data_IF_847601693255
#
_entry.id   IF_847601693255
#
_cell.length_a   1.000
_cell.length_b   1.000
_cell.length_c   1.000
_cell.angle_alpha   90.00
_cell.angle_beta   90.00
_cell.angle_gamma   90.00
#
_symmetry.space_group_name_H-M   'P 1'
#
loop_
_entity.id
_entity.type
_entity.pdbx_description
1 polymer ?
#
# COMPACT_ATOMS: atom_id res chain seq x y z
N UNK A 1 35.06 -14.75 -0.08
CA UNK A 1 34.21 -14.08 0.00
C UNK A 1 34.36 -13.07 -1.25
N UNK A 2 34.07 -13.43 -2.01
CA UNK A 2 34.19 -12.18 -3.66
C UNK A 2 33.83 -10.77 -3.34
N UNK A 3 34.80 -9.65 -3.30
CA UNK A 3 34.43 -8.43 -3.41
C UNK A 3 33.78 -7.82 -5.33
N UNK A 4 32.41 -7.89 -4.58
CA UNK A 4 32.10 -6.93 -6.02
C UNK A 4 32.53 -5.82 -5.93
N UNK A 5 33.83 -5.48 -7.02
CA UNK A 5 34.08 -4.18 -7.39
C UNK A 5 32.86 -3.38 -8.33
N UNK A 6 32.07 -2.47 -8.23
CA UNK A 6 31.19 -1.53 -9.17
C UNK A 6 31.45 -0.58 -9.84
N UNK A 7 32.31 -1.14 -11.10
CA UNK A 7 33.20 0.94 -11.15
C UNK A 7 31.81 0.93 -12.05
N UNK A 8 31.54 1.97 -11.18
CA UNK A 8 30.35 3.22 -11.56
C UNK A 8 31.28 4.08 -12.55
N UNK A 9 30.53 4.06 -13.97
CA UNK A 9 31.43 4.47 -14.74
C UNK A 9 30.70 6.52 -14.38
N UNK A 10 31.82 7.32 -14.36
CA UNK A 10 31.68 8.69 -13.87
C UNK A 10 31.19 9.53 -15.12
N UNK A 11 31.58 9.35 -16.22
CA UNK A 11 31.04 10.06 -17.79
C UNK A 11 29.57 10.28 -17.80
N UNK A 12 29.02 9.24 -17.34
CA UNK A 12 27.39 9.46 -17.82
C UNK A 12 26.82 10.33 -16.53
N UNK A 13 27.59 10.50 -15.92
CA UNK A 13 27.01 11.87 -14.80
C UNK A 13 27.15 13.11 -14.87
N UNK A 14 28.12 13.15 -15.94
CA UNK A 14 29.06 14.99 -16.37
C UNK A 14 27.69 15.32 -17.32
N UNK A 15 27.47 14.37 -18.48
CA UNK A 15 26.14 14.68 -19.18
C UNK A 15 25.27 15.10 -18.75
N UNK A 16 24.77 14.62 -18.14
CA UNK A 16 23.18 14.88 -17.55
C UNK A 16 23.23 15.77 -16.96
N UNK A 17 23.98 16.51 -16.48
CA UNK A 17 24.37 17.59 -15.20
C UNK A 17 24.14 18.83 -16.41
N UNK A 18 24.86 18.91 -17.36
CA UNK A 18 24.66 20.15 -19.00
C UNK A 18 23.61 20.63 -19.54
N UNK A 19 22.40 19.26 -19.33
CA UNK A 19 21.23 19.55 -20.22
C UNK A 19 20.06 19.70 -19.68
N UNK A 20 20.22 19.95 -17.90
CA UNK A 20 19.02 20.23 -17.39
C UNK A 20 17.97 18.83 -17.54
N UNK A 21 17.72 18.84 -16.47
CA UNK A 21 16.90 17.62 -15.92
C UNK A 21 15.41 17.08 -16.69
N UNK A 22 15.46 16.57 -17.80
CA UNK A 22 14.23 16.29 -18.78
C UNK A 22 13.14 15.59 -17.85
N UNK A 23 12.42 16.23 -17.39
CA UNK A 23 11.49 15.99 -16.71
C UNK A 23 9.98 14.66 -17.46
N UNK A 24 10.25 14.09 -17.35
CA UNK A 24 8.61 12.83 -18.15
C UNK A 24 7.42 13.22 -17.24
N UNK A 25 7.00 13.96 -17.97
CA UNK A 25 5.42 14.10 -18.06
C UNK A 25 4.67 13.43 -17.85
N UNK A 26 4.76 12.17 -18.42
CA UNK A 26 4.07 10.93 -18.68
C UNK A 26 4.60 9.64 -17.47
N UNK A 27 5.33 9.92 -16.47
CA UNK A 27 5.81 9.14 -15.82
C UNK A 27 5.69 10.02 -14.62
N UNK A 28 4.89 11.32 -14.60
CA UNK A 28 4.31 11.78 -13.29
C UNK A 28 5.31 11.99 -12.92
N UNK A 29 6.41 13.00 -13.12
CA UNK A 29 7.27 13.19 -11.99
C UNK A 29 7.30 14.89 -12.00
N UNK A 30 6.62 15.31 -10.76
CA UNK A 30 6.36 16.42 -10.26
C UNK A 30 7.61 17.28 -9.06
N UNK A 31 8.48 18.07 -9.14
CA UNK A 31 9.12 18.24 -8.17
C UNK A 31 8.82 19.35 -7.75
N UNK A 32 9.03 19.13 -5.97
CA UNK A 32 8.05 20.17 -5.17
C UNK A 32 8.92 21.22 -5.01
N UNK A 33 8.99 22.21 -5.37
CA UNK A 33 9.77 23.65 -5.30
C UNK A 33 10.01 24.55 -4.12
N UNK A 34 8.45 24.23 -3.29
CA UNK A 34 8.17 25.59 -2.31
C UNK A 34 9.18 25.05 -0.85
N UNK A 35 10.27 25.82 -0.72
CA UNK A 35 10.77 25.12 0.62
C UNK A 35 10.30 24.80 1.82
N UNK A 36 9.49 26.01 1.86
CA UNK A 36 8.53 25.93 3.15
C UNK A 36 7.75 24.47 2.98
N UNK A 37 6.90 24.18 2.05
CA UNK A 37 6.28 23.01 2.55
C UNK A 37 7.64 22.08 2.25
N UNK A 38 8.21 21.63 1.74
CA UNK A 38 9.53 20.68 2.36
C UNK A 38 10.16 20.74 3.36
N UNK A 39 10.42 22.01 4.51
CA UNK A 39 10.70 22.16 5.57
C UNK A 39 9.15 21.65 6.21
N UNK A 40 8.02 21.73 6.16
CA UNK A 40 6.49 21.58 7.09
C UNK A 40 7.18 19.53 7.09
N UNK A 41 7.37 19.26 5.71
CA UNK A 41 7.06 18.16 5.73
C UNK A 41 8.14 17.21 6.76
N UNK A 42 9.42 17.69 6.55
CA UNK A 42 10.49 17.14 7.52
C UNK A 42 9.97 17.28 9.13
N UNK A 43 9.69 18.59 9.25
CA UNK A 43 9.09 18.63 10.81
C UNK A 43 8.34 17.50 11.28
N UNK A 44 7.12 17.22 9.91
CA UNK A 44 6.05 16.63 10.25
C UNK A 44 6.62 15.08 10.80
N UNK A 45 7.42 14.93 9.57
CA UNK A 45 8.15 13.36 9.99
C UNK A 45 8.66 13.34 10.94
N UNK A 46 9.23 14.79 11.62
CA UNK A 46 9.82 14.31 13.69
C UNK A 46 10.99 13.65 13.01
N UNK A 47 12.13 13.46 12.45
CA UNK A 47 13.62 12.89 12.74
C UNK A 47 14.05 13.10 13.26
N UNK A 48 14.62 11.57 14.23
CA UNK A 48 15.21 11.64 15.42
C UNK A 48 16.84 11.61 14.44
N UNK A 49 18.14 11.99 15.43
CA UNK A 49 19.25 11.97 15.23
C UNK A 49 19.81 10.54 14.88
N UNK A 50 19.27 9.48 15.21
CA UNK A 50 20.01 8.32 15.10
C UNK A 50 19.26 7.73 14.41
N UNK A 51 17.86 8.26 13.25
CA UNK A 51 17.08 7.71 12.05
C UNK A 51 17.80 7.39 11.04
N UNK A 52 17.68 5.87 10.49
CA UNK A 52 17.97 5.91 9.33
C UNK A 52 16.86 5.81 8.40
N UNK A 53 17.24 7.11 7.51
CA UNK A 53 15.58 7.71 6.80
C UNK A 53 15.83 7.34 4.94
N UNK A 54 15.00 6.68 4.98
CA UNK A 54 14.47 5.85 3.56
C UNK A 54 14.05 7.46 2.40
N UNK A 55 14.63 8.07 1.59
CA UNK A 55 14.17 8.60 0.22
C UNK A 55 13.73 7.91 -0.79
N UNK A 56 12.57 8.08 -1.08
CA UNK A 56 12.39 7.68 -2.71
C UNK A 56 12.24 8.60 -3.47
N UNK A 57 13.04 8.68 -4.39
CA UNK A 57 13.06 9.71 -5.73
C UNK A 57 12.91 10.72 -5.62
N UNK A 58 14.58 11.05 -5.07
CA UNK A 58 15.30 12.61 -4.58
C UNK A 58 15.01 13.60 -5.64
N UNK A 59 14.76 13.61 -6.54
CA UNK A 59 14.21 14.40 -7.82
C UNK A 59 15.99 14.66 -8.58
N UNK A 60 15.92 15.69 -8.01
CA UNK A 60 17.49 16.18 -8.50
C UNK A 60 18.81 16.26 -7.96
N UNK A 61 18.38 15.19 -6.91
CA UNK A 61 19.81 14.86 -6.12
C UNK A 61 20.54 16.02 -5.45
N UNK A 62 19.68 16.57 -5.05
CA UNK A 62 20.13 17.85 -4.36
C UNK A 62 21.04 17.44 -2.81
N UNK A 63 20.74 16.30 -2.21
CA UNK A 63 21.38 15.82 -1.04
C UNK A 63 22.09 15.46 -1.62
N UNK A 64 22.46 14.57 -2.41
CA UNK A 64 23.92 14.48 -2.61
C UNK A 64 25.00 15.24 -3.33
N UNK A 65 24.49 16.05 -3.35
CA UNK A 65 25.50 17.47 -4.03
C UNK A 65 25.66 18.12 -2.69
N UNK A 66 24.84 18.38 -1.62
CA UNK A 66 25.23 18.99 -0.60
C UNK A 66 25.69 18.51 0.34
N UNK A 67 26.23 16.62 0.05
CA UNK A 67 26.65 16.20 1.23
C UNK A 67 28.23 16.11 0.46
N UNK A 68 28.29 16.12 -0.84
CA UNK A 68 29.90 15.66 -1.45
C UNK A 68 30.90 16.59 -0.76
N UNK A 69 32.05 15.62 -0.30
CA UNK A 69 33.03 16.44 0.05
C UNK A 69 32.95 17.06 1.79
N UNK A 70 32.14 16.56 2.51
CA UNK A 70 30.99 16.50 3.45
C UNK A 70 31.53 15.51 4.55
N UNK A 71 31.52 15.29 5.91
CA UNK A 71 31.81 14.57 6.94
C UNK A 71 30.44 13.40 6.65
N UNK A 72 29.62 14.06 6.36
CA UNK A 72 28.04 13.61 5.82
C UNK A 72 28.48 12.40 4.95
N UNK A 73 28.99 12.58 3.89
CA UNK A 73 29.33 11.49 2.57
C UNK A 73 29.26 9.86 2.79
N UNK A 74 29.88 9.97 3.96
CA UNK A 74 30.14 8.12 4.54
C UNK A 74 29.07 7.84 5.21
N UNK A 75 27.89 8.55 5.34
CA UNK A 75 26.55 8.25 5.71
C UNK A 75 25.44 7.96 4.57
N UNK A 76 25.64 8.62 3.57
CA UNK A 76 24.92 8.80 2.21
C UNK A 76 24.75 7.38 2.05
N UNK A 77 23.68 6.65 1.49
CA UNK A 77 23.91 5.26 0.60
C UNK A 77 22.88 5.42 -0.56
N UNK A 78 22.83 5.60 -1.95
CA UNK A 78 22.24 5.37 -2.94
C UNK A 78 22.22 4.62 -3.55
N UNK A 79 20.95 4.01 -3.54
CA UNK A 79 20.77 2.86 -4.37
C UNK A 79 20.25 3.07 -5.78
N UNK A 80 20.81 2.72 -7.14
CA UNK A 80 19.87 2.58 -7.95
C UNK A 80 19.01 2.31 -8.65
N UNK A 81 17.56 1.83 -9.19
CA UNK A 81 16.61 0.93 -9.29
C UNK A 81 15.54 1.44 -9.54
N UNK A 82 14.50 0.50 -10.23
CA UNK A 82 13.72 0.60 -9.62
C UNK A 82 12.88 -0.03 -8.43
N UNK A 83 12.39 1.38 -7.70
CA UNK A 83 11.78 0.66 -6.13
C UNK A 83 10.84 -0.27 -6.08
N UNK A 84 10.01 -0.74 -7.49
CA UNK A 84 9.01 -1.52 -7.02
C UNK A 84 9.84 -3.37 -6.79
N UNK A 85 11.09 -3.05 -7.74
CA UNK A 85 11.69 -4.77 -8.13
C UNK A 85 12.55 -4.45 -7.10
N UNK A 86 13.34 -3.66 -6.78
CA UNK A 86 14.41 -3.50 -5.92
C UNK A 86 14.28 -3.83 -4.79
N UNK A 87 15.31 -4.56 -4.08
CA UNK A 87 14.74 -4.88 -2.68
C UNK A 87 14.73 -3.27 -1.34
N UNK A 88 14.57 -2.93 -0.51
CA UNK A 88 14.26 -2.34 0.31
C UNK A 88 15.26 -2.15 1.44
N UNK A 89 16.72 -1.55 1.80
CA UNK A 89 17.50 -1.29 3.08
C UNK A 89 16.64 -1.22 4.00
N UNK A 90 17.19 -1.83 5.11
CA UNK A 90 16.60 -1.35 6.81
C UNK A 90 16.63 0.32 6.61
N UNK A 91 15.53 1.10 7.10
CA UNK A 91 15.20 1.88 7.57
C UNK A 91 14.47 2.24 8.83
N UNK A 92 14.35 3.05 9.59
CA UNK A 92 12.95 3.66 10.39
C UNK A 92 12.13 4.20 9.87
N UNK A 93 12.28 5.40 8.74
CA UNK A 93 11.87 6.23 8.62
C UNK A 93 11.19 6.35 6.92
N UNK A 94 10.44 6.36 5.95
CA UNK A 94 10.29 6.54 4.98
C UNK A 94 10.03 8.44 4.65
N UNK A 95 10.64 8.89 3.63
CA UNK A 95 9.67 10.27 3.19
C UNK A 95 10.09 10.78 2.08
N UNK A 96 9.09 10.57 1.30
CA UNK A 96 8.97 10.85 0.02
C UNK A 96 7.76 11.52 -0.30
N UNK A 97 8.23 12.37 -2.07
CA UNK A 97 7.37 12.49 -3.11
C UNK A 97 7.60 11.69 -3.95
N UNK A 98 6.53 10.79 -3.92
CA UNK A 98 6.68 9.66 -5.06
C UNK A 98 5.51 9.81 -6.62
N UNK A 99 6.36 9.23 -7.52
CA UNK A 99 5.36 9.12 -8.81
C UNK A 99 3.90 8.73 -8.42
N UNK A 100 3.11 9.46 -9.19
CA UNK A 100 1.45 8.90 -8.77
C UNK A 100 1.09 7.43 -9.28
N UNK A 101 1.75 7.20 -10.47
CA UNK A 101 1.64 5.73 -10.75
C UNK A 101 1.78 4.65 -9.84
N UNK A 102 2.74 4.50 -9.41
CA UNK A 102 3.17 4.07 -8.23
C UNK A 102 2.90 3.42 -6.98
N UNK A 103 1.99 4.37 -6.86
CA UNK A 103 1.09 4.83 -5.24
C UNK A 103 1.19 3.83 -4.67
N UNK A 104 0.01 3.22 -5.30
CA UNK A 104 -0.66 1.82 -4.88
C UNK A 104 0.64 0.65 -4.40
N UNK A 105 0.77 0.31 -5.56
CA UNK A 105 2.28 -0.97 -4.96
C UNK A 105 3.28 -0.35 -4.03
N UNK A 106 3.56 0.66 -4.49
CA UNK A 106 4.71 1.08 -3.22
C UNK A 106 4.30 1.41 -1.75
N UNK A 107 2.83 1.49 -1.63
CA UNK A 107 2.62 1.08 -0.05
C UNK A 107 2.28 -0.39 0.38
N UNK A 108 1.92 -1.09 -0.19
CA UNK A 108 2.12 -2.64 -0.20
C UNK A 108 3.20 -2.64 0.09
N UNK A 109 4.22 -2.71 -1.01
CA UNK A 109 5.75 -2.93 -0.88
C UNK A 109 6.16 -2.65 0.75
N UNK A 110 5.92 -1.07 1.46
CA UNK A 110 6.03 -0.83 2.32
C UNK A 110 5.67 -1.68 3.60
N UNK A 111 4.73 -1.70 3.52
CA UNK A 111 3.70 -2.52 4.62
C UNK A 111 4.13 -4.13 4.56
N UNK A 112 4.76 -4.92 3.68
CA UNK A 112 4.89 -6.51 3.83
C UNK A 112 6.70 -5.94 4.27
N UNK A 113 7.37 -4.90 3.81
CA UNK A 113 8.63 -4.70 4.27
C UNK A 113 8.94 -5.17 5.83
N UNK A 114 10.07 -5.95 5.68
CA UNK A 114 10.66 -6.54 7.14
C UNK A 114 11.67 -6.15 7.32
N UNK A 115 13.08 -5.80 8.55
CA UNK A 115 11.80 -5.43 9.54
C UNK A 115 11.31 -4.22 9.28
N UNK A 116 9.85 -3.96 10.67
CA UNK A 116 8.89 -2.69 10.42
C UNK A 116 9.69 -1.32 11.04
N UNK A 117 9.44 -0.54 9.63
CA UNK A 117 9.92 0.83 10.22
C UNK A 117 8.86 1.55 10.91
N UNK A 118 8.83 2.79 11.56
CA UNK A 118 8.22 3.23 12.53
C UNK A 118 7.19 4.06 11.72
N UNK A 119 7.58 4.93 10.74
CA UNK A 119 6.49 5.26 9.69
C UNK A 119 6.82 5.76 9.25
N UNK A 120 6.03 6.30 7.26
CA UNK A 120 6.19 6.50 6.10
C UNK A 120 5.44 7.96 6.30
N UNK A 121 6.27 8.77 5.88
CA UNK A 121 5.76 10.20 5.12
C UNK A 121 5.44 10.50 3.69
N UNK A 122 4.93 10.62 2.96
CA UNK A 122 4.32 9.98 1.70
C UNK A 122 3.55 11.29 1.35
N UNK A 123 3.61 11.69 0.07
CA UNK A 123 3.03 12.85 -0.67
C UNK A 123 2.08 11.66 -2.02
N UNK A 124 0.85 11.78 -1.71
CA UNK A 124 -0.20 11.34 -2.98
C UNK A 124 -0.60 12.76 -3.65
N UNK A 125 -1.53 11.94 -4.95
CA UNK A 125 -2.53 12.68 -5.26
C UNK A 125 -3.42 13.23 -4.20
N UNK A 126 -4.56 13.97 -3.96
CA UNK A 126 -5.67 14.30 -2.80
C UNK A 126 -6.47 12.88 -2.93
N UNK A 127 -6.79 12.72 -3.88
CA UNK A 127 -8.05 11.47 -4.09
C UNK A 127 -7.45 10.11 -3.89
N UNK A 128 -6.37 9.95 -3.97
CA UNK A 128 -5.38 8.57 -3.43
C UNK A 128 -4.97 8.46 -1.91
N UNK A 129 -4.88 9.77 -1.23
CA UNK A 129 -4.23 10.08 -0.25
C UNK A 129 -5.74 9.90 0.58
N UNK A 130 -7.01 10.68 -0.06
CA UNK A 130 -7.98 10.77 0.78
C UNK A 130 -8.81 9.21 0.63
N UNK A 131 -8.77 8.45 -0.18
CA UNK A 131 -8.87 6.44 -0.02
C UNK A 131 -8.11 6.12 1.13
N UNK A 132 -6.83 6.45 1.40
CA UNK A 132 -6.24 5.85 2.16
C UNK A 132 -6.84 5.61 4.15
N UNK A 133 -7.30 7.45 4.02
CA UNK A 133 -7.97 7.84 5.78
C UNK A 133 -9.39 7.29 5.26
N UNK A 134 -9.93 7.22 4.54
CA UNK A 134 -11.42 7.01 4.31
C UNK A 134 -12.02 5.85 5.16
N UNK A 135 -13.05 6.18 6.24
CA UNK A 135 -13.90 5.02 6.55
C UNK A 135 -15.31 4.49 6.30
N UNK A 136 -15.50 3.69 6.79
CA UNK A 136 -16.54 3.04 6.67
C UNK A 136 -17.55 3.95 6.63
N UNK A 137 -18.67 3.59 5.60
CA UNK A 137 -19.85 4.66 5.21
C UNK A 137 -19.02 6.06 4.00
N UNK A 138 -18.11 6.31 4.16
CA UNK A 138 -17.33 7.25 3.15
C UNK A 138 -17.12 6.79 1.91
N UNK A 139 -18.00 7.85 0.95
CA UNK A 139 -17.86 7.39 -0.57
C UNK A 139 -16.65 7.21 -1.18
N UNK A 140 -15.61 7.33 -0.23
CA UNK A 140 -14.10 7.15 -1.03
C UNK A 140 -13.78 5.78 -0.41
N UNK A 141 -14.15 5.48 0.55
CA UNK A 141 -14.10 3.97 0.98
C UNK A 141 -14.06 2.41 0.00
N UNK A 142 -13.11 1.88 0.60
CA UNK A 142 -12.76 1.16 -0.63
C UNK A 142 -11.71 -0.28 -0.28
N UNK A 143 -11.50 -0.80 -1.19
CA UNK A 143 -10.17 -2.17 -0.96
C UNK A 143 -8.90 -1.69 -0.84
N UNK A 144 -8.56 0.12 -1.33
CA UNK A 144 -7.28 0.33 -0.78
C UNK A 144 -7.52 0.94 0.38
N UNK A 145 -8.57 1.23 0.93
CA UNK A 145 -8.41 1.72 2.49
C UNK A 145 -8.67 0.86 4.15
N UNK A 146 -9.73 -0.28 3.30
CA UNK A 146 -9.71 -1.11 4.41
C UNK A 146 -8.14 -2.05 4.59
N UNK A 147 -7.25 -2.39 3.62
CA UNK A 147 -6.11 -3.28 3.16
C UNK A 147 -5.09 -2.40 3.85
N UNK A 148 -5.35 -1.06 3.73
CA UNK A 148 -4.22 -0.39 3.91
C UNK A 148 -4.24 -0.34 5.94
N UNK A 149 -5.56 -0.07 6.15
CA UNK A 149 -5.51 0.42 7.62
C UNK A 149 -5.75 -0.84 8.62
N UNK A 150 -5.99 -2.14 7.65
CA UNK A 150 -5.67 -3.44 8.29
C UNK A 150 -4.36 -3.37 9.09
N UNK A 151 -3.09 -3.16 8.09
CA UNK A 151 -1.72 -3.04 8.22
C UNK A 151 -1.17 -2.26 8.85
N UNK A 152 -1.79 -0.67 9.08
CA UNK A 152 -1.00 0.23 9.11
C UNK A 152 -2.07 1.40 9.83
N UNK A 153 -1.39 1.80 11.01
CA UNK A 153 -2.59 3.40 11.07
C UNK A 153 -2.24 4.47 9.52
N UNK A 154 -2.88 5.11 9.04
CA UNK A 154 -2.78 6.74 8.45
C UNK A 154 -3.90 7.67 9.13
N UNK A 155 -2.83 8.61 8.87
CA UNK A 155 -3.26 9.96 9.37
C UNK A 155 -2.43 11.12 7.90
N UNK A 156 -4.03 12.29 7.99
CA UNK A 156 -3.90 13.11 6.74
C UNK A 156 -3.21 14.01 7.38
N UNK A 157 -1.85 14.71 7.36
CA UNK A 157 -0.69 15.18 7.63
C UNK A 157 -1.15 16.99 6.93
N UNK A 158 -1.01 17.10 5.61
CA UNK A 158 -2.06 18.40 5.12
C UNK A 158 -1.97 17.90 3.84
N UNK A 159 -2.31 19.34 3.30
CA UNK A 159 -2.80 19.42 1.83
C UNK A 159 -1.69 20.36 1.05
N UNK A 160 -1.06 20.05 -0.35
CA UNK A 160 -0.42 20.71 -0.91
C UNK A 160 -0.80 21.11 -2.49
N UNK A 161 -1.06 22.50 -2.38
CA UNK A 161 -1.54 23.00 -3.95
C UNK A 161 -0.63 22.72 -4.90
N UNK A 162 -1.22 22.77 -5.99
CA UNK A 162 -0.49 22.49 -7.30
C UNK A 162 0.85 22.84 -8.20
N UNK A 163 0.65 24.53 -7.38
CA UNK A 163 1.18 25.47 -8.12
C UNK A 163 2.78 25.26 -7.31
N UNK A 164 3.04 24.60 -5.82
CA UNK A 164 4.32 24.49 -5.15
C UNK A 164 4.83 23.33 -6.05
N UNK A 165 4.56 22.93 -7.28
CA UNK A 165 5.55 21.96 -8.11
C UNK A 165 6.07 22.20 -9.23
N UNK A 166 6.88 21.71 -9.79
CA UNK A 166 7.63 22.15 -11.21
C UNK A 166 7.84 20.63 -12.27
N UNK A 167 7.22 20.39 -13.32
CA UNK A 167 6.01 21.37 -13.52
C UNK A 167 4.45 20.85 -12.44
N UNK A 168 3.43 21.86 -12.45
CA UNK A 168 2.70 21.61 -11.96
C UNK A 168 1.40 20.12 -11.99
N UNK A 169 1.31 19.28 -11.37
CA UNK A 169 0.15 17.95 -11.49
C UNK A 169 -0.93 18.84 -11.78
N UNK A 170 -1.94 17.85 -12.57
CA UNK A 170 -3.09 18.00 -12.84
C UNK A 170 -4.26 18.44 -11.66
N UNK A 171 -3.78 17.79 -10.46
CA UNK A 171 -4.24 17.39 -9.29
C UNK A 171 -3.75 18.20 -7.87
N UNK A 172 -3.88 18.38 -7.03
CA UNK A 172 -3.99 18.70 -5.54
C UNK A 172 -3.15 17.67 -4.83
N UNK A 173 -1.97 17.48 -4.30
CA UNK A 173 -1.33 16.47 -3.68
C UNK A 173 -1.73 16.58 -2.23
N UNK A 174 -2.12 15.51 -0.80
CA UNK A 174 -1.75 14.84 0.20
C UNK A 174 -0.52 15.05 1.14
N UNK A 175 -0.22 15.01 1.94
CA UNK A 175 0.68 14.37 2.23
C UNK A 175 -0.08 13.81 3.70
N UNK A 176 0.66 12.15 3.86
CA UNK A 176 -0.19 11.48 4.88
C UNK A 176 0.93 10.64 5.36
N UNK A 177 0.98 10.21 6.27
CA UNK A 177 1.62 9.33 7.45
C UNK A 177 1.48 8.26 7.47
N UNK A 178 1.80 7.26 7.08
CA UNK A 178 1.23 5.63 7.60
C UNK A 178 2.31 5.01 8.32
N UNK A 179 1.74 4.73 9.37
CA UNK A 179 2.53 3.75 10.70
C UNK A 179 1.97 2.30 10.88
N UNK A 180 2.80 1.55 10.41
CA UNK A 180 2.64 -0.11 10.43
C UNK A 180 2.32 -0.28 11.89
N UNK A 181 1.28 -1.38 11.87
CA UNK A 181 0.86 -2.00 12.99
C UNK A 181 1.99 -2.54 13.55
N UNK A 182 2.18 -2.76 14.82
CA UNK A 182 2.67 -3.65 15.81
C UNK A 182 2.14 -3.86 16.80
N UNK A 183 2.10 -5.14 17.28
CA UNK A 183 2.28 -6.12 16.37
C UNK A 183 1.31 -6.31 14.96
N UNK A 184 1.77 -6.69 14.19
CA UNK A 184 1.14 -7.06 12.88
C UNK A 184 -0.26 -7.48 13.43
N UNK A 185 -1.30 -7.51 12.33
CA UNK A 185 -2.55 -8.65 12.42
C UNK A 185 -2.23 -9.76 12.38
N UNK A 186 -2.69 -10.89 13.07
CA UNK A 186 -2.74 -12.50 13.05
C UNK A 186 -3.76 -12.84 12.16
N UNK A 187 -3.74 -12.09 10.44
CA UNK A 187 -4.44 -12.84 9.62
C UNK A 187 -4.02 -13.61 8.31
N UNK A 188 -4.35 -14.06 7.65
CA UNK A 188 -3.77 -14.57 6.53
C UNK A 188 -4.10 -13.75 5.97
N UNK A 189 -2.82 -12.96 5.23
CA UNK A 189 -3.50 -11.77 4.25
C UNK A 189 -3.90 -11.98 2.81
N UNK A 190 -3.44 -13.22 2.29
CA UNK A 190 -3.87 -13.61 1.09
C UNK A 190 -5.54 -14.10 1.24
N UNK A 191 -6.09 -14.85 2.26
CA UNK A 191 -7.71 -14.93 2.46
C UNK A 191 -7.89 -13.77 2.77
N UNK A 192 -7.36 -12.91 4.04
CA UNK A 192 -7.98 -11.50 3.64
C UNK A 192 -8.47 -10.62 2.43
N UNK A 193 -7.34 -10.69 1.39
CA UNK A 193 -7.29 -9.69 0.39
C UNK A 193 -8.52 -10.39 -0.36
N UNK A 194 -8.32 -12.04 -0.70
CA UNK A 194 -9.26 -12.86 -1.28
C UNK A 194 -10.92 -12.33 -0.99
N UNK A 195 -11.43 -12.44 0.19
CA UNK A 195 -12.96 -11.92 0.59
C UNK A 195 -12.72 -10.35 0.54
N UNK A 196 -11.85 -9.31 0.39
CA UNK A 196 -12.32 -8.33 0.34
C UNK A 196 -12.39 -7.97 -1.18
N UNK A 197 -11.66 -8.48 -1.76
CA UNK A 197 -11.65 -8.49 -3.39
C UNK A 197 -12.79 -9.08 -3.71
N UNK A 198 -13.57 -9.88 -3.01
CA UNK A 198 -15.04 -10.01 -3.63
C UNK A 198 -16.25 -9.48 -3.24
N UNK A 199 -16.24 -8.60 -1.80
CA UNK A 199 -17.08 -8.26 -1.01
C UNK A 199 -17.15 -6.69 -1.98
N UNK A 200 -16.12 -6.12 -2.19
CA UNK A 200 -15.70 -4.49 -2.61
C UNK A 200 -15.61 -4.39 -4.39
N UNK A 201 -16.01 -5.62 -4.61
CA UNK A 201 -16.28 -6.26 -6.45
C UNK A 201 -17.92 -5.31 -6.58
N UNK A 202 -18.68 -5.33 -5.86
CA UNK A 202 -19.49 -4.35 -5.94
C UNK A 202 -20.20 -4.30 -4.64
N UNK A 203 -19.14 -3.14 -4.06
CA UNK A 203 -19.52 -2.71 -2.64
C UNK A 203 -20.73 -1.97 -2.03
N UNK A 204 -21.80 -1.19 -2.99
CA UNK A 204 -22.55 -1.05 -3.08
C UNK A 204 -23.89 -1.79 -2.88
N UNK A 205 -23.69 -2.99 -3.39
CA UNK A 205 -24.83 -4.14 -3.48
C UNK A 205 -24.58 -5.19 -1.97
N UNK A 206 -25.12 -5.73 -1.63
CA UNK A 206 -25.35 -6.82 -0.21
C UNK A 206 -24.47 -7.48 -0.45
N UNK A 207 -23.47 -8.69 0.78
CA UNK A 207 -22.35 -9.22 0.63
C UNK A 207 -23.22 -10.79 -0.05
N UNK A 208 -24.82 -10.92 0.22
CA UNK A 208 -25.32 -12.35 -0.33
C UNK A 208 -25.35 -11.39 -2.07
N UNK A 209 -25.60 -10.78 -2.51
CA UNK A 209 -25.92 -10.11 -3.82
C UNK A 209 -23.87 -10.16 -4.67
N UNK A 210 -22.95 -10.34 -3.55
CA UNK A 210 -21.63 -10.08 -4.01
C UNK A 210 -21.39 -11.20 -4.13
N UNK A 211 -21.89 -12.47 -3.33
CA UNK A 211 -21.15 -14.16 -2.95
C UNK A 211 -22.23 -14.67 -4.16
N UNK A 212 -23.05 -14.22 -4.27
CA UNK A 212 -23.91 -14.94 -5.86
C UNK A 212 -23.98 -14.92 -7.05
N UNK A 213 -22.72 -14.10 -7.25
CA UNK A 213 -21.99 -14.32 -8.71
C UNK A 213 -21.32 -15.91 -8.96
N UNK A 214 -21.80 -15.92 -10.00
CA UNK A 214 -21.46 -17.63 -10.58
C UNK A 214 -19.63 -17.59 -10.57
N UNK A 215 -18.99 -16.67 -10.83
CA UNK A 215 -17.33 -16.60 -10.77
C UNK A 215 -17.11 -17.19 -9.49
N UNK A 216 -17.79 -16.51 -8.52
CA UNK A 216 -17.52 -16.59 -7.01
C UNK A 216 -17.79 -17.92 -6.75
N UNK A 217 -18.87 -18.48 -6.31
CA UNK A 217 -19.93 -19.43 -6.36
C UNK A 217 -18.53 -20.59 -6.71
N UNK A 218 -18.21 -20.49 -7.89
CA UNK A 218 -17.16 -21.35 -9.17
C UNK A 218 -16.30 -21.67 -7.86
N UNK A 219 -15.19 -20.20 -7.67
CA UNK A 219 -14.32 -20.18 -7.58
C UNK A 219 -14.33 -20.84 -5.83
N UNK A 220 -14.96 -20.63 -5.13
CA UNK A 220 -15.17 -20.86 -3.81
C UNK A 220 -15.76 -22.82 -3.54
N UNK A 221 -16.29 -22.97 -4.51
CA UNK A 221 -16.57 -24.44 -4.71
C UNK A 221 -15.07 -25.42 -5.07
N UNK A 222 -14.85 -24.97 -6.15
CA UNK A 222 -13.26 -24.97 -6.19
C UNK A 222 -12.42 -25.53 -5.16
N UNK A 223 -12.43 -24.50 -4.34
CA UNK A 223 -10.89 -23.85 -3.52
C UNK A 223 -12.05 -24.80 -2.09
N UNK A 224 -12.75 -24.96 -1.81
CA UNK A 224 -14.00 -26.04 -1.06
C UNK A 224 -13.40 -27.21 -1.10
N UNK A 225 -13.75 -27.71 -2.23
CA UNK A 225 -13.24 -29.38 -3.11
C UNK A 225 -11.63 -29.53 -2.36
N UNK A 226 -10.94 -28.90 -2.57
CA UNK A 226 -9.67 -29.04 -2.57
C UNK A 226 -9.42 -28.74 -1.04
N UNK A 227 -9.67 -27.71 -0.58
CA UNK A 227 -9.42 -27.67 1.11
C UNK A 227 -9.84 -29.01 1.78
N UNK A 228 -11.18 -29.53 1.11
CA UNK A 228 -11.84 -30.58 1.51
C UNK A 228 -10.59 -32.23 1.46
N UNK A 229 -10.29 -32.08 0.42
CA UNK A 229 -9.63 -33.06 -0.05
C UNK A 229 -8.15 -33.13 0.87
N UNK A 230 -7.41 -32.11 0.96
CA UNK A 230 -6.36 -32.15 1.56
C UNK A 230 -6.46 -32.67 3.33
N UNK A 231 -7.52 -32.53 3.56
CA UNK A 231 -7.91 -32.16 5.25
C UNK A 231 -8.92 -34.17 5.10
N UNK A 232 -8.84 -34.55 4.28
CA UNK A 232 -9.28 -36.01 3.93
C UNK A 232 -10.80 -36.16 4.20
N UNK A 233 -11.39 -35.00 3.94
CA UNK A 233 -12.69 -34.63 4.20
C UNK A 233 -13.20 -35.00 3.39
N UNK A 234 -14.82 -35.94 3.25
CA UNK A 234 -15.53 -36.62 1.85
C UNK A 234 -16.42 -35.18 1.86
N UNK A 235 -16.56 -34.31 0.56
CA UNK A 235 -17.58 -34.05 0.40
C UNK A 235 -19.04 -35.21 -0.32
N UNK A 236 -20.21 -34.70 0.48
CA UNK A 236 -20.90 -35.57 -0.59
C UNK A 236 -21.71 -35.22 -1.93
N UNK A 237 -22.09 -35.52 -2.46
CA UNK A 237 -22.74 -35.61 -4.02
C UNK A 237 -23.83 -34.70 -3.94
N UNK A 238 -24.60 -34.70 -2.93
CA UNK A 238 -25.64 -33.72 -3.05
C UNK A 238 -24.99 -32.16 -2.51
N UNK A 239 -23.86 -32.05 -2.15
CA UNK A 239 -23.18 -30.64 -1.64
C UNK A 239 -23.18 -29.74 -2.58
N UNK A 240 -24.22 -28.87 -1.96
CA UNK A 240 -24.40 -27.47 -2.36
C UNK A 240 -23.43 -26.24 -1.81
N UNK A 241 -22.55 -25.91 -2.44
CA UNK A 241 -21.51 -24.53 -1.54
C UNK A 241 -22.85 -23.31 -1.84
N UNK A 242 -23.79 -23.26 -2.10
CA UNK A 242 -24.44 -21.82 -2.36
C UNK A 242 -25.55 -21.88 -1.04
N UNK A 243 -25.69 -22.89 -0.33
CA UNK A 243 -26.53 -23.10 0.86
C UNK A 243 -25.38 -23.01 1.80
N UNK A 244 -23.97 -23.29 1.80
CA UNK A 244 -23.34 -23.22 2.79
C UNK A 244 -22.80 -21.91 2.90
N UNK A 245 -23.00 -20.77 2.15
CA UNK A 245 -22.44 -19.97 1.47
C UNK A 245 -23.61 -18.68 1.94
N UNK A 246 -24.63 -18.88 1.66
CA UNK A 246 -25.77 -18.02 2.51
C UNK A 246 -25.95 -18.86 4.64
N UNK A 247 -25.69 -19.98 4.31
CA UNK A 247 -25.43 -20.05 6.36
C UNK A 247 -24.43 -19.76 6.66
N UNK A 248 -23.26 -19.19 5.98
CA UNK A 248 -22.42 -18.37 6.88
C UNK A 248 -22.25 -16.94 6.80
N UNK A 249 -22.96 -16.18 6.01
CA UNK A 249 -23.56 -14.86 5.69
C UNK A 249 -24.92 -14.79 6.54
N UNK A 250 -26.17 -15.77 7.13
CA UNK A 250 -26.75 -15.76 7.83
C UNK A 250 -26.25 -15.44 9.30
N UNK A 251 -25.47 -16.79 9.75
CA UNK A 251 -24.93 -17.08 10.82
C UNK A 251 -23.78 -15.89 11.38
N UNK A 252 -23.10 -15.41 10.55
CA UNK A 252 -22.61 -13.82 10.77
C UNK A 252 -23.26 -12.56 10.76
N UNK A 253 -24.65 -12.34 10.78
CA UNK A 253 -25.30 -11.33 10.50
C UNK A 253 -25.09 -10.55 8.98
N UNK A 254 -24.52 -10.92 8.02
CA UNK A 254 -24.07 -10.35 6.62
C UNK A 254 -24.84 -10.28 5.72
N UNK A 255 -25.52 -11.58 5.81
CA UNK A 255 -26.18 -11.13 4.57
C UNK A 255 -26.80 -9.48 3.85
N UNK A 256 -27.61 -8.99 4.58
CA UNK A 256 -27.89 -7.62 4.57
C UNK A 256 -26.70 -6.49 4.45
N UNK A 257 -25.91 -6.72 5.00
CA UNK A 257 -24.43 -5.43 4.73
C UNK A 257 -23.75 -5.79 3.55
N UNK A 258 -23.45 -4.19 3.65
CA UNK A 258 -22.41 -3.69 2.20
C UNK A 258 -21.26 -3.73 2.42
N UNK A 259 -20.21 -3.82 1.54
CA UNK A 259 -18.73 -3.79 1.70
C UNK A 259 -18.36 -2.10 2.38
N UNK A 260 -18.96 -1.34 1.57
CA UNK A 260 -18.94 0.21 2.27
C UNK A 260 -19.46 0.57 3.20
N UNK A 261 -19.85 -0.43 4.04
CA UNK A 261 -20.29 0.13 5.71
C UNK A 261 -20.10 -0.58 6.78
N UNK A 262 -18.91 -1.94 6.31
CA UNK A 262 -18.46 -2.78 7.34
C UNK A 262 -17.17 -2.40 7.41
N UNK A 263 -16.47 -2.12 8.63
CA UNK A 263 -15.05 -1.88 9.19
C UNK A 263 -14.29 -3.23 9.10
N UNK A 264 -13.26 -3.08 9.89
CA UNK A 264 -12.15 -3.91 9.60
C UNK A 264 -12.69 -5.33 10.60
N UNK A 265 -13.26 -5.32 11.56
CA UNK A 265 -13.86 -6.23 12.78
C UNK A 265 -14.77 -7.28 12.46
N UNK A 266 -15.52 -6.04 11.22
CA UNK A 266 -17.17 -7.09 10.93
C UNK A 266 -16.15 -8.13 9.30
N UNK A 267 -15.30 -7.50 8.85
CA UNK A 267 -14.40 -8.55 7.74
C UNK A 267 -13.69 -9.61 8.81
N UNK A 268 -13.12 -9.09 9.45
CA UNK A 268 -12.27 -10.79 10.17
C UNK A 268 -13.25 -11.31 10.57
N UNK A 269 -14.60 -10.60 11.46
CA UNK A 269 -15.28 -11.95 12.13
C UNK A 269 -16.24 -12.50 11.27
N UNK A 270 -16.49 -12.47 9.55
CA UNK A 270 -16.86 -13.19 8.63
C UNK A 270 -15.75 -13.64 8.18
N UNK A 271 -14.61 -13.62 7.67
CA UNK A 271 -13.41 -14.34 7.46
C UNK A 271 -13.05 -15.31 8.22
N UNK A 272 -13.25 -15.43 9.50
CA UNK A 272 -13.49 -16.71 10.29
C UNK A 272 -14.51 -17.46 10.34
N UNK A 273 -15.91 -16.77 9.79
CA UNK A 273 -16.94 -17.60 10.01
C UNK A 273 -17.20 -18.57 8.88
N UNK A 274 -16.51 -17.90 7.45
CA UNK A 274 -16.03 -18.66 6.35
C UNK A 274 -15.43 -19.82 6.80
N UNK A 275 -13.70 -19.21 7.13
CA UNK A 275 -12.96 -20.36 7.46
C UNK A 275 -13.54 -21.34 8.09
N UNK A 276 -14.42 -21.50 9.65
CA UNK A 276 -15.15 -22.22 10.57
C UNK A 276 -15.49 -23.08 9.56
N UNK A 277 -16.05 -22.50 8.43
CA UNK A 277 -17.00 -23.73 7.54
C UNK A 277 -16.27 -24.76 6.33
N UNK A 278 -14.76 -24.41 6.88
CA UNK A 278 -14.00 -24.42 5.39
C UNK A 278 -13.90 -23.99 4.12
N UNK A 279 -14.25 -23.16 3.98
CA UNK A 279 -14.19 -22.04 2.88
C UNK A 279 -13.39 -21.27 2.73
N UNK A 280 -12.48 -21.12 1.75
CA UNK A 280 -11.03 -20.35 1.70
C UNK A 280 -11.09 -19.55 0.65
N UNK A 281 -10.46 -18.56 0.61
CA UNK A 281 -10.37 -17.38 -0.95
C UNK A 281 -9.18 -17.86 -1.49
N UNK A 282 -8.13 -18.35 -1.17
CA UNK A 282 -6.88 -18.44 -1.61
C UNK A 282 -6.86 -20.12 -2.66
#
# INVERSE_FOLDING_TARGET
MPKIRTQVNCRVHTEVARQGILFNKDKGQHILKNPLIIQSIVEKAAIRSTDVVLEIGPGTAELQKRVQGTIYQSKLQIVIGDILKSDLPFFDLCVANIPYQISSPLVFKLLTHRPLFRYAVLMFQREFAERLVAKPGDKLYCRLSINTQLLARVDMLMKVGKNNFRPPPKVESNVVRIEPRNPPPLINYQEWDGLIRIAFNRKNKTLSAAFKQTTVVTMLEKNYKIHSSLNNKIVPDDFDIKQLINYVLEKANAENKRARTMDIDDFISLLHAFNAEGMHFT
#
